data_IF_955866297949
#
_entry.id   IF_955866297949
#
_cell.length_a   1.000
_cell.length_b   1.000
_cell.length_c   1.000
_cell.angle_alpha   90.00
_cell.angle_beta   90.00
_cell.angle_gamma   90.00
#
_symmetry.space_group_name_H-M   'P 1'
#
loop_
_entity.id
_entity.type
_entity.pdbx_description
1 polymer ?
#
# COMPACT_ATOMS: atom_id res chain seq x y z
N UNK A 1 13.04 33.68 40.42
CA UNK A 1 13.04 32.26 40.07
C UNK A 1 11.88 31.80 39.54
N UNK A 2 11.83 31.37 38.21
CA UNK A 2 10.98 30.78 37.38
C UNK A 2 11.51 29.44 36.76
N UNK A 3 10.83 28.57 37.22
CA UNK A 3 11.14 27.11 36.73
C UNK A 3 10.35 27.01 34.89
N UNK A 4 11.59 26.77 34.44
CA UNK A 4 11.07 26.73 32.70
C UNK A 4 11.45 24.86 32.79
N UNK A 5 10.20 24.32 32.19
CA UNK A 5 9.90 23.22 32.26
C UNK A 5 11.03 22.23 31.44
N UNK A 6 12.18 21.54 31.93
CA UNK A 6 12.91 21.00 31.40
C UNK A 6 11.61 19.52 31.25
N UNK A 7 11.29 19.94 30.12
CA UNK A 7 10.80 18.04 29.47
C UNK A 7 12.33 17.44 29.07
N UNK A 8 12.81 16.55 30.10
CA UNK A 8 13.70 14.87 30.18
C UNK A 8 12.37 14.38 29.04
N UNK A 9 12.54 14.35 27.66
CA UNK A 9 12.38 13.54 26.54
C UNK A 9 13.06 12.31 27.19
N UNK A 10 12.62 10.80 27.41
CA UNK A 10 13.10 9.94 27.79
C UNK A 10 13.53 8.92 26.50
N UNK A 11 15.11 9.10 25.68
CA UNK A 11 15.51 9.11 24.91
C UNK A 11 16.04 7.55 24.87
N UNK A 12 14.50 6.57 25.02
CA UNK A 12 14.69 5.27 24.32
C UNK A 12 15.90 4.71 23.20
N UNK A 13 16.87 4.58 23.78
CA UNK A 13 18.46 4.84 22.79
C UNK A 13 18.28 3.72 21.29
N UNK A 14 17.13 3.23 20.98
CA UNK A 14 17.42 2.37 19.82
C UNK A 14 17.42 2.99 18.39
N UNK A 15 18.61 2.61 18.07
CA UNK A 15 18.49 3.14 16.44
C UNK A 15 17.30 2.89 15.55
N UNK A 16 16.47 3.45 15.01
CA UNK A 16 15.46 2.14 14.33
C UNK A 16 16.45 1.78 13.07
N UNK A 17 16.66 0.80 12.29
CA UNK A 17 17.09 -0.29 11.65
C UNK A 17 16.04 0.17 11.13
N UNK A 18 16.63 -0.04 9.38
CA UNK A 18 15.26 -0.03 8.08
C UNK A 18 14.85 -1.27 8.11
N UNK A 19 13.41 -1.08 7.60
CA UNK A 19 12.64 -2.13 7.42
C UNK A 19 12.02 -1.79 5.84
N UNK A 20 12.17 -3.02 5.27
CA UNK A 20 11.73 -3.34 3.69
C UNK A 20 10.83 -4.45 3.45
N UNK A 21 9.51 -3.64 3.25
CA UNK A 21 8.52 -5.04 3.29
C UNK A 21 8.09 -5.78 1.99
N UNK A 22 8.06 -4.90 1.13
CA UNK A 22 8.20 -5.77 -0.30
C UNK A 22 9.39 -6.11 -1.18
N UNK A 23 10.50 -5.29 -1.01
CA UNK A 23 11.39 -5.41 -1.81
C UNK A 23 12.71 -4.08 -1.10
N UNK A 24 13.90 -4.25 -1.45
CA UNK A 24 15.25 -3.84 -1.35
C UNK A 24 14.98 -2.06 -2.14
N UNK A 25 15.56 -1.41 -1.66
CA UNK A 25 15.74 -0.32 -2.67
C UNK A 25 16.40 -0.20 -3.56
N UNK A 26 17.70 -0.92 -3.51
CA UNK A 26 18.26 -1.48 -4.79
C UNK A 26 17.65 -1.76 -5.79
N UNK A 27 16.79 -2.97 -5.21
CA UNK A 27 16.18 -3.49 -6.93
C UNK A 27 15.00 -2.82 -7.62
N UNK A 28 14.65 -1.88 -6.87
CA UNK A 28 13.79 -0.47 -7.90
C UNK A 28 14.47 0.04 -8.34
N UNK A 29 16.17 0.59 -8.09
CA UNK A 29 16.89 1.03 -9.39
C UNK A 29 16.34 1.19 -10.75
N UNK A 30 16.20 0.26 -11.35
CA UNK A 30 15.96 -0.40 -12.66
C UNK A 30 14.10 0.68 -13.43
N UNK A 31 13.27 0.26 -12.18
CA UNK A 31 11.72 0.74 -12.42
C UNK A 31 11.93 2.46 -12.16
N UNK A 32 12.90 2.91 -11.02
CA UNK A 32 12.59 4.20 -11.04
C UNK A 32 13.37 4.84 -11.77
N UNK A 33 14.46 4.55 -12.92
CA UNK A 33 14.92 4.77 -13.99
C UNK A 33 13.95 5.11 -14.70
N UNK A 34 13.59 4.29 -15.16
CA UNK A 34 12.06 3.77 -16.40
C UNK A 34 11.09 5.11 -15.98
N UNK A 35 10.79 4.64 -14.44
CA UNK A 35 9.70 6.22 -14.17
C UNK A 35 10.28 7.41 -14.36
N UNK A 36 11.55 8.10 -14.51
CA UNK A 36 12.10 9.18 -14.75
C UNK A 36 12.79 9.84 -16.04
N UNK A 37 12.77 8.44 -17.49
CA UNK A 37 12.80 8.72 -18.24
C UNK A 37 12.28 9.65 -19.23
N UNK A 38 11.20 9.68 -18.83
CA UNK A 38 10.15 9.75 -19.70
C UNK A 38 9.50 11.74 -19.37
N UNK A 39 10.19 11.82 -18.37
CA UNK A 39 9.30 13.40 -17.96
C UNK A 39 10.53 14.29 -18.42
N UNK A 40 9.76 15.51 -19.02
CA UNK A 40 10.18 16.52 -19.72
C UNK A 40 10.89 18.23 -19.03
N UNK A 41 12.11 17.40 -18.39
CA UNK A 41 13.01 18.52 -17.50
C UNK A 41 13.04 19.90 -18.21
N UNK A 42 12.72 20.93 -17.71
CA UNK A 42 13.25 22.18 -17.88
C UNK A 42 15.26 21.81 -17.54
N UNK A 43 16.01 22.67 -18.59
CA UNK A 43 16.88 22.57 -18.38
C UNK A 43 18.07 23.18 -16.91
N UNK A 44 18.23 22.36 -16.72
CA UNK A 44 18.73 22.18 -14.86
C UNK A 44 18.41 21.68 -13.96
N UNK A 45 17.00 21.60 -13.71
CA UNK A 45 16.08 21.32 -12.88
C UNK A 45 15.79 19.77 -12.48
N UNK A 46 16.47 19.05 -11.38
CA UNK A 46 16.77 17.82 -11.00
C UNK A 46 14.96 17.30 -10.58
N UNK A 47 14.73 16.26 -10.53
CA UNK A 47 14.13 15.59 -10.52
C UNK A 47 13.40 15.61 -8.70
N UNK A 48 12.53 15.76 -8.72
CA UNK A 48 11.94 15.90 -6.88
C UNK A 48 10.90 14.52 -7.04
N UNK A 49 10.94 13.58 -5.77
CA UNK A 49 10.51 12.31 -5.69
C UNK A 49 9.85 12.64 -4.32
N UNK A 50 8.96 11.78 -4.34
CA UNK A 50 7.91 11.85 -2.92
C UNK A 50 8.18 10.13 -2.70
N UNK A 51 7.95 9.94 -1.71
CA UNK A 51 8.02 8.50 -1.10
C UNK A 51 7.29 8.76 -0.46
N UNK A 52 5.73 8.05 -0.65
CA UNK A 52 4.68 7.93 0.62
C UNK A 52 4.38 7.08 0.96
N UNK A 53 4.02 7.20 2.32
CA UNK A 53 4.01 6.50 3.84
C UNK A 53 5.29 5.32 3.44
N UNK A 54 6.32 6.16 4.15
CA UNK A 54 7.52 5.70 3.72
C UNK A 54 8.06 4.52 4.60
N UNK A 55 7.43 4.27 5.96
CA UNK A 55 7.58 3.57 7.02
C UNK A 55 9.37 3.96 7.44
N UNK A 56 9.84 2.63 8.16
CA UNK A 56 11.33 3.03 8.51
C UNK A 56 12.47 2.36 7.09
N UNK A 57 11.49 2.70 5.94
CA UNK A 57 12.38 1.93 4.52
C UNK A 57 13.42 3.13 4.55
N UNK A 58 14.83 2.75 3.69
CA UNK A 58 16.08 3.61 3.26
C UNK A 58 15.44 3.92 1.76
N UNK A 59 14.60 3.38 1.34
CA UNK A 59 14.45 4.10 -0.29
C UNK A 59 14.73 5.69 -0.05
N UNK A 60 14.28 6.01 0.18
CA UNK A 60 14.59 7.87 0.81
C UNK A 60 15.89 8.42 0.77
N UNK A 61 16.67 7.71 1.90
CA UNK A 61 18.33 7.81 1.56
C UNK A 61 19.31 7.05 0.57
N UNK A 62 18.48 6.11 0.32
CA UNK A 62 18.95 5.56 -1.11
C UNK A 62 19.01 6.45 -2.52
N UNK A 63 18.23 6.70 -2.86
CA UNK A 63 17.46 7.50 -3.92
C UNK A 63 18.00 9.00 -4.12
N UNK A 64 18.82 9.58 -2.33
CA UNK A 64 19.93 10.68 -2.34
C UNK A 64 20.86 10.30 -2.47
N UNK A 65 21.56 9.22 -2.07
CA UNK A 65 23.06 9.15 -2.46
C UNK A 65 23.12 8.22 -3.91
N UNK A 66 22.18 8.03 -4.50
CA UNK A 66 22.42 7.96 -5.78
C UNK A 66 21.80 8.97 -6.80
N UNK A 67 21.98 9.90 -6.29
CA UNK A 67 20.96 11.03 -7.00
C UNK A 67 21.52 11.87 -8.32
N UNK A 68 23.06 11.98 -8.39
CA UNK A 68 23.42 12.04 -9.55
C UNK A 68 23.12 10.75 -10.87
N UNK A 69 23.01 9.29 -10.28
CA UNK A 69 22.46 8.45 -11.43
C UNK A 69 20.91 8.81 -11.50
N UNK A 70 20.55 9.02 -11.01
CA UNK A 70 18.63 9.49 -11.16
C UNK A 70 18.85 10.72 -11.59
N UNK A 71 19.53 11.23 -11.73
CA UNK A 71 19.34 12.97 -11.35
C UNK A 71 18.19 13.89 -10.81
N UNK A 72 18.09 13.47 -9.49
CA UNK A 72 17.14 13.62 -8.40
C UNK A 72 17.81 14.70 -7.69
N UNK A 73 17.03 16.16 -7.17
CA UNK A 73 17.42 17.62 -6.73
C UNK A 73 16.61 17.18 -5.02
N UNK A 74 15.83 16.60 -4.93
CA UNK A 74 15.15 16.15 -3.48
C UNK A 74 13.89 15.42 -3.15
N UNK A 75 14.15 14.54 -1.95
CA UNK A 75 13.07 13.46 -1.95
C UNK A 75 12.58 13.80 -0.46
N UNK A 76 11.50 13.84 -0.85
CA UNK A 76 10.19 13.89 0.31
C UNK A 76 9.53 12.46 0.62
N UNK A 77 9.74 12.34 2.30
CA UNK A 77 9.48 11.29 2.49
C UNK A 77 8.13 11.82 3.46
N UNK A 78 6.94 11.12 3.33
CA UNK A 78 5.67 11.18 4.19
C UNK A 78 5.23 9.83 5.04
N UNK A 79 4.94 10.21 6.06
CA UNK A 79 4.31 9.19 6.90
C UNK A 79 3.44 9.70 7.92
N UNK A 80 2.32 8.54 8.47
CA UNK A 80 1.02 9.43 9.34
C UNK A 80 1.96 9.72 11.23
N UNK A 81 2.98 8.10 10.83
CA UNK A 81 3.69 7.99 12.15
C UNK A 81 5.04 9.13 12.26
N UNK A 82 4.88 10.10 13.15
CA UNK A 82 5.98 10.88 13.72
C UNK A 82 7.18 10.35 14.19
N UNK A 83 7.08 9.31 14.90
CA UNK A 83 8.32 8.76 15.80
C UNK A 83 8.78 8.11 15.32
N UNK A 84 8.33 7.25 13.97
CA UNK A 84 8.97 6.64 12.96
C UNK A 84 10.08 7.67 12.06
N UNK A 85 9.30 8.96 12.05
CA UNK A 85 10.17 9.91 10.83
C UNK A 85 11.31 10.67 11.84
N UNK A 86 11.05 10.65 13.04
CA UNK A 86 11.92 11.07 14.01
C UNK A 86 13.33 10.55 13.79
N UNK A 87 12.69 9.34 14.14
CA UNK A 87 13.91 8.49 14.38
C UNK A 87 14.82 8.18 13.03
N UNK A 88 14.40 8.00 11.36
CA UNK A 88 14.61 8.03 10.62
C UNK A 88 15.89 9.35 10.18
N UNK A 89 15.41 10.67 10.51
CA UNK A 89 15.79 11.89 10.15
C UNK A 89 17.10 12.05 11.08
N UNK A 90 17.01 11.33 12.74
CA UNK A 90 18.24 10.99 13.03
C UNK A 90 19.33 9.71 13.08
N UNK A 91 18.83 8.55 12.47
CA UNK A 91 18.99 8.09 11.14
C UNK A 91 20.08 8.79 10.30
N UNK A 92 19.57 9.44 9.57
CA UNK A 92 19.89 10.12 8.51
C UNK A 92 21.46 11.32 8.57
N UNK A 93 21.32 12.29 10.03
CA UNK A 93 21.62 13.04 10.36
C UNK A 93 23.28 12.30 11.15
N UNK A 94 23.20 11.45 11.45
CA UNK A 94 24.18 10.57 12.41
C UNK A 94 25.20 9.75 10.79
N UNK A 95 24.26 9.36 10.09
CA UNK A 95 25.40 9.00 8.76
C UNK A 95 25.90 10.26 8.11
N UNK A 96 25.24 10.94 8.07
CA UNK A 96 25.61 12.43 7.10
C UNK A 96 26.36 13.35 7.93
N UNK A 97 27.17 13.20 9.40
CA UNK A 97 27.04 14.07 10.13
C UNK A 97 28.47 15.00 9.78
N UNK A 98 27.80 16.17 9.96
CA UNK A 98 28.62 17.34 9.33
C UNK A 98 27.88 17.94 7.65
N UNK A 99 27.20 17.26 7.36
CA UNK A 99 26.26 17.41 5.87
C UNK A 99 25.05 17.79 6.28
N UNK A 100 24.33 19.03 6.55
CA UNK A 100 22.75 19.81 6.66
C UNK A 100 22.40 19.64 4.74
N UNK A 101 21.98 18.35 4.63
CA UNK A 101 21.57 18.12 3.31
C UNK A 101 19.94 18.26 3.36
N UNK A 102 19.57 19.57 3.48
CA UNK A 102 18.47 19.74 2.64
C UNK A 102 17.58 19.06 1.87
N UNK A 103 18.30 18.21 1.10
CA UNK A 103 17.41 18.04 0.44
C UNK A 103 16.62 16.15 0.29
N UNK A 104 16.91 15.90 1.58
CA UNK A 104 15.91 14.21 2.44
C UNK A 104 15.01 15.32 3.23
N UNK A 105 13.92 15.55 3.11
CA UNK A 105 12.39 15.96 3.76
C UNK A 105 11.80 14.95 4.44
N UNK A 106 11.64 15.02 5.74
CA UNK A 106 10.44 14.17 6.61
C UNK A 106 9.32 15.09 6.91
N UNK A 107 8.15 14.69 6.77
CA UNK A 107 6.75 15.75 6.73
C UNK A 107 5.96 14.23 7.13
N UNK A 108 5.39 14.96 8.79
CA UNK A 108 4.11 14.16 8.49
C UNK A 108 3.10 14.90 8.26
N UNK A 109 2.53 13.64 7.76
CA UNK A 109 1.02 13.50 7.03
C UNK A 109 0.02 12.62 7.18
N UNK A 110 -1.20 12.76 7.63
CA UNK A 110 -2.42 11.73 7.55
C UNK A 110 -2.79 12.12 6.61
N UNK A 111 -2.57 11.06 5.19
CA UNK A 111 -3.21 11.30 4.29
C UNK A 111 -4.95 11.19 3.81
N UNK A 112 -5.41 10.86 5.17
CA UNK A 112 -6.72 10.58 5.79
C UNK A 112 -7.83 12.09 5.75
N UNK A 113 -6.85 13.13 6.06
CA UNK A 113 -7.21 14.51 7.05
C UNK A 113 -6.36 15.17 6.58
N UNK A 114 -5.44 15.32 5.99
CA UNK A 114 -4.23 15.91 5.51
C UNK A 114 -3.75 15.90 4.10
N UNK A 115 -3.69 17.31 3.80
CA UNK A 115 -2.73 17.37 2.36
C UNK A 115 -1.13 17.78 2.64
N UNK A 116 -0.07 16.94 1.70
CA UNK A 116 1.13 17.17 2.08
C UNK A 116 1.12 18.53 1.21
N UNK A 117 2.19 19.47 2.29
CA UNK A 117 2.05 20.77 1.82
C UNK A 117 3.25 20.74 0.54
N UNK A 118 2.89 20.57 -0.39
CA UNK A 118 3.55 20.85 -1.76
C UNK A 118 2.68 21.59 -2.67
N UNK A 119 3.07 21.83 -3.60
CA UNK A 119 1.92 22.86 -4.54
C UNK A 119 1.91 21.66 -5.70
N UNK A 120 0.68 21.94 -6.50
CA UNK A 120 0.23 20.53 -7.52
C UNK A 120 1.62 21.03 -8.63
N UNK A 121 0.65 19.70 -9.47
CA UNK A 121 2.12 19.47 -10.47
C UNK A 121 3.81 19.95 -10.16
N UNK A 122 4.26 19.51 -9.57
CA UNK A 122 5.52 20.07 -9.25
C UNK A 122 6.16 18.70 -8.38
N UNK A 123 5.95 17.52 -8.23
CA UNK A 123 6.64 15.79 -8.37
C UNK A 123 6.67 15.41 -9.46
N UNK A 124 7.67 15.18 -9.88
CA UNK A 124 8.47 14.52 -11.15
C UNK A 124 8.22 12.84 -10.81
N UNK A 125 8.01 12.36 -9.83
CA UNK A 125 7.79 10.85 -9.21
C UNK A 125 7.23 10.59 -7.87
N UNK A 126 6.22 9.97 -7.76
CA UNK A 126 5.52 9.54 -6.13
C UNK A 126 5.68 8.06 -6.40
N UNK A 127 6.71 7.74 -5.03
CA UNK A 127 6.64 6.24 -5.58
C UNK A 127 5.67 5.50 -4.10
N UNK A 128 5.44 4.65 -4.20
CA UNK A 128 4.69 4.16 -2.93
C UNK A 128 5.08 2.20 -2.62
N UNK A 129 5.61 2.18 -1.80
CA UNK A 129 5.29 0.52 -1.45
C UNK A 129 4.42 -0.04 -0.61
N UNK A 130 3.40 -0.27 -1.22
CA UNK A 130 2.40 -0.99 -0.15
C UNK A 130 1.76 0.20 1.16
N UNK A 131 2.00 1.34 0.41
CA UNK A 131 0.48 2.23 1.30
C UNK A 131 -0.63 2.35 0.21
N UNK A 132 -0.85 2.00 -0.82
CA UNK A 132 -2.21 1.74 -1.25
C UNK A 132 -2.73 0.46 -0.96
N UNK A 133 -1.97 -0.46 -1.14
CA UNK A 133 -2.41 -1.91 0.00
C UNK A 133 -2.84 -1.91 1.27
N UNK A 134 -2.33 -0.41 2.44
CA UNK A 134 -2.72 -0.60 3.43
C UNK A 134 -4.01 0.30 3.45
N UNK A 135 -3.94 1.20 2.30
CA UNK A 135 -5.49 2.23 2.42
C UNK A 135 -6.54 1.56 1.97
N UNK A 136 -6.84 0.50 1.02
CA UNK A 136 -7.66 -0.59 0.53
C UNK A 136 -8.90 -1.01 1.14
N UNK A 137 -8.35 -0.73 2.56
CA UNK A 137 -9.42 -1.24 3.76
C UNK A 137 -10.37 0.00 3.95
N UNK A 138 -10.47 1.15 3.33
CA UNK A 138 -11.20 2.06 3.55
C UNK A 138 -11.31 2.64 1.87
N UNK A 139 -12.28 3.32 1.41
CA UNK A 139 -12.46 4.06 0.12
C UNK A 139 -12.03 5.31 0.30
N UNK A 140 -12.71 5.97 1.44
CA UNK A 140 -12.69 7.34 2.05
C UNK A 140 -10.67 7.58 1.95
N UNK A 141 -10.19 6.94 2.67
CA UNK A 141 -8.64 6.99 2.90
C UNK A 141 -7.90 6.59 1.22
N UNK A 142 -8.11 5.56 0.85
CA UNK A 142 -7.66 5.83 -0.19
C UNK A 142 -7.81 6.52 -1.56
N UNK A 143 -9.00 7.35 -1.54
CA UNK A 143 -9.44 8.01 -2.82
C UNK A 143 -8.73 9.21 -1.91
N UNK A 144 -8.24 9.66 -1.05
CA UNK A 144 -7.61 10.29 -0.75
C UNK A 144 -6.03 10.56 -0.82
N UNK A 145 -5.53 9.47 -0.34
CA UNK A 145 -3.91 8.81 -1.42
C UNK A 145 -4.37 9.43 -2.95
N UNK A 146 -4.95 8.52 -3.92
CA UNK A 146 -5.44 8.67 -4.87
C UNK A 146 -5.13 10.02 -5.82
N UNK A 147 -6.08 10.88 -5.08
CA UNK A 147 -6.39 12.40 -5.28
C UNK A 147 -5.20 13.51 -5.21
N UNK A 148 -4.70 13.37 -3.58
CA UNK A 148 -2.93 14.04 -3.68
C UNK A 148 -2.43 13.64 -4.51
N UNK A 149 -1.91 12.36 -4.82
CA UNK A 149 -1.08 11.91 -5.51
C UNK A 149 -1.19 12.55 -7.21
N UNK A 150 -2.22 12.03 -7.73
CA UNK A 150 -2.34 13.12 -8.78
C UNK A 150 -2.54 14.57 -8.89
N UNK A 151 -3.01 15.26 -7.64
CA UNK A 151 -2.97 16.67 -7.66
C UNK A 151 -1.16 17.19 -7.77
N UNK A 152 -0.55 16.31 -6.95
CA UNK A 152 0.82 16.39 -6.93
C UNK A 152 2.00 16.40 -8.34
N UNK A 153 1.31 15.08 -8.92
CA UNK A 153 2.40 14.83 -9.95
C UNK A 153 2.19 15.80 -10.87
N UNK A 154 3.40 15.93 -11.80
CA UNK A 154 3.60 17.02 -12.96
C UNK A 154 2.89 16.74 -13.88
N UNK A 155 1.96 17.70 -14.56
CA UNK A 155 1.34 17.74 -15.44
C UNK A 155 2.18 16.91 -17.07
N UNK A 156 3.37 17.30 -16.81
CA UNK A 156 3.72 17.03 -18.29
C UNK A 156 4.62 15.52 -17.98
N UNK A 157 3.83 14.35 -17.65
CA UNK A 157 4.78 13.07 -17.31
C UNK A 157 5.54 12.66 -16.12
N UNK A 158 4.48 13.30 -15.24
CA UNK A 158 4.68 12.88 -14.10
C UNK A 158 4.62 11.58 -13.33
N UNK A 159 5.53 10.84 -12.81
CA UNK A 159 4.86 9.05 -12.82
C UNK A 159 4.47 8.88 -11.07
N UNK A 160 3.60 8.32 -11.25
CA UNK A 160 3.21 7.20 -9.92
C UNK A 160 3.30 5.92 -9.97
N UNK A 161 4.53 5.49 -8.96
CA UNK A 161 5.56 3.97 -9.25
C UNK A 161 4.70 3.66 -7.87
N UNK A 162 3.28 2.42 -8.28
CA UNK A 162 3.18 1.52 -7.06
C UNK A 162 3.99 0.15 -7.42
N UNK A 163 4.57 0.15 -5.79
CA UNK A 163 4.87 -1.70 -5.64
C UNK A 163 3.94 -2.25 -4.87
N UNK A 164 3.53 -3.46 -5.22
CA UNK A 164 2.06 -4.18 -4.12
C UNK A 164 1.98 -5.14 -4.53
N UNK A 165 1.46 -6.23 -3.25
CA UNK A 165 1.23 -7.33 -3.26
C UNK A 165 -0.34 -7.40 -4.00
N UNK A 166 -1.09 -6.59 -3.89
CA UNK A 166 -2.56 -7.04 -4.31
C UNK A 166 -2.71 -7.21 -5.88
N UNK A 167 -3.87 -7.92 -6.11
CA UNK A 167 -4.02 -8.39 -7.28
C UNK A 167 -3.89 -7.38 -8.78
N UNK A 168 -3.42 -8.23 -9.46
CA UNK A 168 -3.82 -7.37 -10.52
C UNK A 168 -5.03 -7.14 -11.14
N UNK A 169 -5.79 -7.98 -11.08
CA UNK A 169 -7.23 -8.21 -11.23
C UNK A 169 -8.11 -6.71 -10.68
N UNK A 170 -7.66 -6.28 -9.12
CA UNK A 170 -8.18 -5.58 -8.39
C UNK A 170 -7.68 -4.10 -8.62
N UNK A 171 -6.56 -4.11 -8.79
CA UNK A 171 -5.47 -3.01 -8.77
C UNK A 171 -5.27 -2.10 -10.34
N UNK A 172 -5.61 -2.98 -11.24
CA UNK A 172 -5.34 -2.35 -12.49
C UNK A 172 -6.89 -1.62 -13.03
N UNK A 173 -7.66 -2.42 -12.78
CA UNK A 173 -9.12 -1.57 -13.02
C UNK A 173 -8.91 -0.29 -12.42
N UNK A 174 -8.70 -0.55 -11.10
CA UNK A 174 -8.97 0.71 -9.54
C UNK A 174 -7.62 1.56 -10.34
N UNK A 175 -7.06 1.92 -11.07
CA UNK A 175 -5.84 2.71 -11.43
C UNK A 175 -6.41 3.50 -12.95
N UNK A 176 -6.28 2.59 -13.62
CA UNK A 176 -6.84 2.74 -14.94
C UNK A 176 -8.51 3.21 -15.44
N UNK A 177 -9.13 2.85 -14.56
CA UNK A 177 -10.42 3.67 -15.05
C UNK A 177 -10.85 4.60 -13.76
N UNK A 178 -9.96 5.22 -12.78
CA UNK A 178 -9.87 5.70 -11.71
C UNK A 178 -10.37 7.28 -12.40
N UNK A 179 -11.80 8.05 -12.10
CA UNK A 179 -12.42 8.65 -12.32
C UNK A 179 -11.55 10.33 -12.69
N UNK A 180 -11.54 10.96 -14.00
CA UNK A 180 -10.71 11.96 -13.52
C UNK A 180 -9.15 12.32 -13.90
N UNK A 181 -8.71 11.12 -13.47
CA UNK A 181 -7.45 10.59 -14.07
C UNK A 181 -6.94 10.85 -16.06
N UNK A 182 -5.45 11.21 -15.86
CA UNK A 182 -5.54 11.29 -17.20
C UNK A 182 -4.15 10.79 -17.31
N UNK A 183 -4.08 9.43 -17.06
CA UNK A 183 -2.67 9.01 -17.09
C UNK A 183 -2.62 7.50 -17.92
N UNK A 184 -1.81 7.05 -18.08
CA UNK A 184 -1.15 5.63 -19.25
C UNK A 184 -0.74 4.88 -17.54
N UNK A 185 -1.85 3.72 -17.49
CA UNK A 185 -1.44 3.00 -16.68
C UNK A 185 -0.74 1.35 -17.25
N UNK A 186 0.49 1.64 -16.93
CA UNK A 186 1.40 -0.22 -17.31
C UNK A 186 1.85 -0.48 -15.97
N UNK A 187 1.67 -2.19 -16.42
CA UNK A 187 2.08 -3.14 -15.15
C UNK A 187 3.17 -4.00 -15.48
N UNK A 188 3.95 -3.98 -14.58
CA UNK A 188 5.25 -5.33 -15.16
C UNK A 188 5.35 -6.02 -13.17
N UNK A 189 5.95 -7.02 -13.80
CA UNK A 189 6.17 -8.15 -12.59
C UNK A 189 7.74 -7.93 -12.32
N UNK A 190 7.98 -7.87 -11.20
CA UNK A 190 9.42 -7.95 -10.90
C UNK A 190 9.94 -9.04 -9.54
N UNK A 191 10.83 -9.42 -8.90
CA UNK A 191 10.97 -10.46 -8.31
C UNK A 191 11.43 -9.73 -7.21
N UNK A 192 11.15 -9.84 -6.18
CA UNK A 192 11.47 -9.49 -4.81
C UNK A 192 13.13 -9.49 -4.38
N UNK A 193 13.64 -8.36 -3.98
CA UNK A 193 14.91 -8.83 -3.00
C UNK A 193 14.65 -8.03 -1.84
N UNK A 194 13.98 -9.25 -0.63
CA UNK A 194 14.12 -8.67 0.86
C UNK A 194 15.61 -9.40 0.81
N UNK A 195 16.55 -8.43 0.74
CA UNK A 195 17.86 -8.73 1.51
C UNK A 195 17.90 -8.74 3.06
N UNK A 196 18.16 -9.55 3.95
CA UNK A 196 17.71 -9.52 5.27
C UNK A 196 19.29 -9.18 5.85
N UNK A 197 18.60 -7.51 6.20
CA UNK A 197 19.61 -6.63 6.53
C UNK A 197 19.98 -6.60 7.46
N UNK A 198 20.41 -8.07 8.08
CA UNK A 198 21.07 -8.77 9.19
C UNK A 198 21.68 -9.69 9.17
N UNK A 199 22.23 -9.80 8.09
CA UNK A 199 23.12 -10.65 7.17
C UNK A 199 24.68 -9.95 7.09
N UNK A 200 25.49 -9.40 7.59
CA UNK A 200 26.86 -8.71 7.33
C UNK A 200 27.48 -10.10 6.04
N UNK A 201 27.08 -10.39 5.40
CA UNK A 201 28.25 -11.59 4.24
C UNK A 201 27.73 -11.14 3.07
N UNK A 202 28.78 -10.02 2.95
CA UNK A 202 28.83 -9.73 1.37
C UNK A 202 29.59 -11.02 0.53
N UNK A 203 28.48 -11.48 -0.44
CA UNK A 203 29.09 -12.20 -1.68
C UNK A 203 27.60 -12.24 -2.57
N UNK A 204 28.15 -10.61 -3.36
CA UNK A 204 27.66 -10.81 -4.60
C UNK A 204 27.54 -12.18 -5.54
N UNK A 205 26.05 -12.32 -6.14
CA UNK A 205 25.18 -13.12 -6.88
C UNK A 205 25.87 -12.14 -8.05
N UNK A 206 26.39 -12.82 -8.85
CA UNK A 206 26.11 -12.26 -10.03
C UNK A 206 24.51 -12.76 -10.71
N UNK A 207 23.91 -11.62 -11.76
CA UNK A 207 22.58 -12.07 -12.24
C UNK A 207 22.96 -12.70 -13.37
N UNK A 208 22.42 -13.96 -12.74
CA UNK A 208 22.17 -14.99 -14.42
C UNK A 208 21.33 -14.62 -15.33
N UNK A 209 21.66 -14.42 -16.52
CA UNK A 209 20.38 -14.10 -17.65
C UNK A 209 19.13 -14.49 -17.61
N UNK A 210 18.55 -13.89 -17.39
CA UNK A 210 16.69 -14.08 -17.59
C UNK A 210 16.50 -14.07 -19.04
N UNK A 211 16.11 -15.88 -18.98
CA UNK A 211 15.87 -16.45 -20.55
C UNK A 211 14.17 -15.50 -20.30
N UNK A 212 13.95 -15.61 -21.75
CA UNK A 212 12.48 -15.16 -21.98
C UNK A 212 11.49 -16.21 -21.81
N UNK A 213 10.84 -15.92 -20.57
CA UNK A 213 9.72 -16.93 -19.84
C UNK A 213 8.10 -16.01 -20.36
N UNK A 214 7.55 -17.18 -20.44
CA UNK A 214 6.12 -16.27 -20.96
C UNK A 214 5.51 -16.10 -19.97
N UNK A 215 4.68 -15.05 -19.71
CA UNK A 215 3.94 -14.75 -18.90
C UNK A 215 2.64 -15.31 -18.37
N UNK A 216 3.00 -16.37 -17.34
CA UNK A 216 2.01 -17.06 -16.82
C UNK A 216 1.65 -15.88 -16.00
N UNK A 217 0.87 -15.53 -15.48
CA UNK A 217 0.04 -14.80 -13.93
C UNK A 217 0.01 -15.59 -13.01
N UNK A 218 0.89 -15.63 -12.03
CA UNK A 218 0.69 -15.99 -10.65
C UNK A 218 -0.87 -16.36 -9.78
N UNK A 219 -1.56 -15.84 -10.30
CA UNK A 219 -3.33 -15.64 -10.19
C UNK A 219 -4.25 -16.54 -10.26
N UNK A 220 -3.92 -17.20 -11.26
CA UNK A 220 -4.78 -17.91 -12.58
C UNK A 220 -5.72 -19.50 -11.82
N UNK A 221 -5.43 -19.65 -10.53
CA UNK A 221 -6.13 -20.91 -10.08
C UNK A 221 -6.79 -20.49 -8.64
N UNK A 222 -8.29 -21.10 -8.15
CA UNK A 222 -9.25 -20.41 -7.49
C UNK A 222 -9.10 -21.12 -6.07
N UNK A 223 -7.29 -21.63 -6.14
CA UNK A 223 -7.18 -22.25 -4.60
C UNK A 223 -6.39 -21.25 -3.97
N UNK A 224 -6.75 -20.89 -2.61
CA UNK A 224 -5.52 -19.93 -1.66
C UNK A 224 -4.49 -20.77 -1.01
N UNK A 225 -3.68 -21.42 -2.48
CA UNK A 225 -2.31 -21.88 -1.72
C UNK A 225 -1.49 -20.95 -2.43
N UNK A 226 -0.84 -19.70 -2.26
CA UNK A 226 -0.30 -19.01 -3.17
C UNK A 226 1.19 -19.97 -3.60
N UNK A 227 1.22 -19.70 -4.96
CA UNK A 227 2.24 -20.66 -5.61
C UNK A 227 3.18 -20.10 -5.38
N UNK A 228 4.55 -20.94 -5.50
CA UNK A 228 6.11 -20.88 -4.97
C UNK A 228 6.52 -18.75 -5.90
N UNK A 229 5.92 -18.73 -6.77
CA UNK A 229 5.93 -17.10 -7.05
C UNK A 229 5.95 -16.18 -6.65
N UNK A 230 4.29 -16.04 -5.71
CA UNK A 230 3.08 -15.36 -4.93
C UNK A 230 4.56 -14.74 -4.13
N UNK A 231 5.38 -15.77 -3.51
CA UNK A 231 6.65 -15.44 -2.33
C UNK A 231 7.58 -14.72 -2.53
N UNK A 232 7.86 -14.84 -4.15
CA UNK A 232 8.89 -14.19 -5.03
C UNK A 232 8.86 -12.78 -5.36
N UNK A 233 7.54 -13.02 -5.96
CA UNK A 233 7.33 -11.45 -6.95
C UNK A 233 6.79 -9.94 -6.39
N UNK A 234 6.50 -9.30 -7.20
CA UNK A 234 5.65 -7.86 -6.59
C UNK A 234 5.15 -7.37 -8.16
N UNK A 235 4.17 -6.85 -8.02
CA UNK A 235 3.27 -5.68 -8.96
C UNK A 235 3.88 -4.68 -8.71
N UNK A 236 3.91 -3.97 -9.93
CA UNK A 236 4.72 -2.80 -10.15
C UNK A 236 3.86 -1.92 -10.99
N UNK A 237 3.05 -0.84 -10.92
CA UNK A 237 2.44 -0.36 -11.85
C UNK A 237 2.90 1.28 -11.99
N UNK A 238 3.00 1.60 -13.36
CA UNK A 238 3.35 3.03 -13.89
C UNK A 238 2.59 3.87 -14.12
N UNK A 239 1.81 4.78 -13.49
CA UNK A 239 0.55 5.61 -13.58
C UNK A 239 1.40 6.86 -14.16
N UNK A 240 1.55 7.23 -15.45
CA UNK A 240 2.41 8.78 -16.08
C UNK A 240 1.12 9.63 -16.57
N UNK A 241 0.81 10.42 -15.62
CA UNK A 241 -0.02 11.27 -16.51
C UNK A 241 0.52 11.87 -17.86
N UNK A 242 -0.79 12.25 -18.39
CA UNK A 242 -0.16 12.54 -19.92
C UNK A 242 0.25 13.91 -19.82
N UNK A 243 0.50 14.66 -20.62
CA UNK A 243 0.44 15.92 -21.34
C UNK A 243 -0.53 16.58 -21.38
N UNK A 244 -1.21 16.95 -20.37
CA UNK A 244 -2.48 17.65 -20.42
C UNK A 244 -2.30 19.58 -20.96
N UNK A 245 -3.03 20.05 -21.14
CA UNK A 245 -2.95 21.63 -21.11
C UNK A 245 -3.29 22.13 -20.48
N UNK A 246 -4.51 21.00 -19.27
CA UNK A 246 -5.26 21.98 -18.25
C UNK A 246 -4.19 21.92 -17.16
N UNK A 247 -3.53 22.26 -16.46
CA UNK A 247 -2.80 21.98 -14.86
C UNK A 247 -3.33 22.46 -13.79
N UNK A 248 -4.64 22.73 -14.07
CA UNK A 248 -5.24 22.76 -12.60
C UNK A 248 -6.21 21.30 -12.03
N UNK A 249 -6.83 20.57 -12.94
CA UNK A 249 -7.84 19.62 -12.86
C UNK A 249 -7.33 19.01 -11.64
N UNK A 250 -8.20 19.15 -10.57
CA UNK A 250 -8.01 18.51 -9.07
C UNK A 250 -8.71 17.18 -9.78
N UNK A 251 -8.99 16.07 -8.68
CA UNK A 251 -9.71 14.91 -8.80
C UNK A 251 -11.31 15.53 -7.86
N UNK A 252 -12.29 15.18 -8.25
CA UNK A 252 -13.14 14.97 -7.35
C UNK A 252 -13.26 13.56 -6.38
N UNK A 253 -12.97 13.71 -4.82
CA UNK A 253 -12.52 12.55 -4.08
C UNK A 253 -13.37 11.87 -4.36
N UNK A 254 -15.39 12.50 -4.24
CA UNK A 254 -16.32 11.50 -3.97
C UNK A 254 -16.33 10.35 -5.15
N UNK A 255 -16.52 11.15 -6.57
CA UNK A 255 -16.54 9.95 -7.42
C UNK A 255 -15.22 9.07 -7.56
N UNK A 256 -13.96 9.67 -6.92
CA UNK A 256 -12.85 8.57 -6.50
C UNK A 256 -12.92 7.36 -5.73
N UNK A 257 -14.03 7.78 -4.57
CA UNK A 257 -14.36 6.53 -3.58
C UNK A 257 -15.70 6.09 -4.14
N UNK A 258 -16.55 6.38 -4.56
CA UNK A 258 -17.29 5.67 -5.04
C UNK A 258 -16.96 4.44 -5.90
N UNK A 259 -15.83 5.10 -6.90
CA UNK A 259 -14.94 3.99 -7.80
C UNK A 259 -14.09 2.92 -7.12
N UNK A 260 -13.45 3.52 -6.08
CA UNK A 260 -13.04 2.25 -4.93
C UNK A 260 -13.68 1.60 -4.60
N UNK A 261 -15.04 1.96 -4.27
CA UNK A 261 -15.81 0.92 -3.52
C UNK A 261 -16.43 -0.13 -4.42
N UNK A 262 -16.90 0.76 -5.50
CA UNK A 262 -17.48 -0.46 -6.69
C UNK A 262 -16.28 -1.23 -7.15
N UNK A 263 -15.18 -0.75 -7.41
CA UNK A 263 -14.08 -1.87 -8.38
C UNK A 263 -13.87 -3.03 -6.76
N UNK A 264 -13.55 -2.00 -5.82
CA UNK A 264 -13.22 -3.24 -4.51
C UNK A 264 -14.38 -4.50 -4.39
N UNK A 265 -15.97 -4.09 -4.71
CA UNK A 265 -16.90 -4.77 -4.43
C UNK A 265 -16.90 -6.16 -5.52
N UNK A 266 -16.91 -5.14 -6.85
CA UNK A 266 -16.66 -6.21 -7.78
C UNK A 266 -16.08 -7.43 -7.83
N UNK A 267 -14.64 -7.22 -7.27
CA UNK A 267 -13.32 -7.90 -7.50
C UNK A 267 -13.76 -8.95 -6.09
N UNK A 268 -13.97 -8.62 -4.96
CA UNK A 268 -14.38 -9.26 -4.05
C UNK A 268 -15.77 -10.61 -4.30
N UNK A 269 -16.80 -9.86 -4.78
CA UNK A 269 -17.92 -10.27 -5.17
C UNK A 269 -17.45 -11.16 -6.45
N UNK A 270 -16.87 -11.12 -7.83
CA UNK A 270 -16.58 -12.34 -8.63
C UNK A 270 -15.75 -13.05 -8.53
N UNK A 271 -13.99 -12.59 -8.20
CA UNK A 271 -13.34 -13.06 -8.24
C UNK A 271 -12.74 -13.46 -7.30
N UNK A 272 -12.66 -12.67 -6.12
CA UNK A 272 -12.28 -13.21 -4.76
C UNK A 272 -13.25 -13.90 -3.80
N UNK A 273 -14.79 -14.26 -3.51
CA UNK A 273 -15.88 -14.29 -2.80
C UNK A 273 -15.09 -15.09 -1.87
N UNK A 274 -15.50 -14.52 -0.17
CA UNK A 274 -14.95 -15.67 0.59
C UNK A 274 -16.19 -15.97 1.01
N UNK A 275 -17.14 -16.24 0.16
CA UNK A 275 -18.44 -17.23 0.59
C UNK A 275 -18.36 -17.90 -1.08
N UNK A 276 -17.54 -19.26 -0.86
CA UNK A 276 -17.50 -19.74 -2.70
C UNK A 276 -19.01 -20.72 -2.12
N UNK A 277 -19.81 -21.19 -3.34
CA UNK A 277 -20.72 -22.23 -3.39
C UNK A 277 -20.33 -23.66 -2.59
N UNK A 278 -18.84 -23.72 -2.87
CA UNK A 278 -18.38 -25.02 -1.96
C UNK A 278 -18.37 -24.46 0.12
N UNK A 279 -17.91 -23.36 0.43
CA UNK A 279 -18.11 -23.02 1.26
C UNK A 279 -19.52 -23.14 1.84
N UNK A 280 -20.61 -22.92 1.02
CA UNK A 280 -21.73 -22.38 1.47
C UNK A 280 -22.09 -23.77 1.85
N UNK A 281 -21.77 -25.06 0.89
CA UNK A 281 -22.00 -26.45 1.20
C UNK A 281 -21.33 -26.81 2.38
N UNK A 282 -20.27 -26.50 2.85
CA UNK A 282 -19.58 -26.89 3.74
C UNK A 282 -20.26 -25.96 5.19
N UNK A 283 -20.28 -25.50 4.75
CA UNK A 283 -21.36 -24.67 6.14
C UNK A 283 -22.43 -25.67 6.46
N UNK A 284 -23.44 -25.15 5.25
CA UNK A 284 -24.98 -25.78 5.74
C UNK A 284 -24.47 -27.17 5.81
N UNK A 285 -23.60 -28.35 6.05
CA UNK A 285 -23.59 -29.37 6.57
C UNK A 285 -22.88 -29.39 7.89
N UNK A 286 -22.35 -28.24 8.17
CA UNK A 286 -21.22 -28.28 9.34
C UNK A 286 -22.61 -28.05 10.21
N UNK A 287 -23.51 -27.19 10.02
CA UNK A 287 -24.70 -26.09 10.82
C UNK A 287 -25.46 -27.76 11.13
N UNK A 288 -26.28 -28.20 10.01
CA UNK A 288 -27.46 -29.10 9.61
C UNK A 288 -28.32 -28.32 10.18
N UNK A 289 -29.51 -28.81 11.01
CA UNK A 289 -30.94 -28.06 11.15
C UNK A 289 -30.50 -27.34 12.52
N UNK A 290 -29.35 -27.64 12.74
CA UNK A 290 -29.38 -27.01 14.46
C UNK A 290 -28.69 -25.02 14.51
N UNK A 291 -28.58 -24.56 15.49
CA UNK A 291 -28.01 -23.44 15.91
C UNK A 291 -26.98 -23.78 16.66
N UNK A 292 -25.75 -23.10 16.61
CA UNK A 292 -24.77 -22.97 17.27
C UNK A 292 -24.36 -21.80 18.49
N UNK A 293 -23.24 -21.74 19.25
CA UNK A 293 -23.32 -20.50 20.40
C UNK A 293 -22.45 -19.98 19.27
N UNK A 294 -22.12 -18.44 19.29
CA UNK A 294 -21.02 -17.41 18.77
C UNK A 294 -19.24 -18.07 18.82
N UNK A 295 -18.86 -18.65 19.77
CA UNK A 295 -17.54 -19.32 19.89
C UNK A 295 -17.29 -20.49 18.40
N UNK A 296 -18.34 -21.70 19.05
CA UNK A 296 -18.66 -22.70 17.65
C UNK A 296 -18.53 -22.36 16.23
N UNK A 297 -19.40 -21.07 16.34
CA UNK A 297 -19.67 -20.58 14.89
C UNK A 297 -18.50 -20.23 14.31
N UNK A 298 -17.83 -19.10 15.20
CA UNK A 298 -16.39 -18.68 14.62
C UNK A 298 -15.35 -19.41 14.53
N UNK A 299 -15.22 -20.29 15.15
CA UNK A 299 -14.19 -21.79 14.65
C UNK A 299 -14.76 -22.34 13.38
N UNK A 300 -15.92 -22.39 13.21
CA UNK A 300 -16.29 -23.01 12.04
C UNK A 300 -16.56 -22.62 10.45
N UNK A 301 -16.91 -20.92 10.74
CA UNK A 301 -17.23 -19.92 9.31
C UNK A 301 -15.72 -19.69 9.11
N UNK A 302 -14.98 -19.11 10.11
CA UNK A 302 -13.38 -18.55 9.71
C UNK A 302 -12.33 -19.79 9.84
N UNK A 303 -11.72 -20.05 8.80
CA UNK A 303 -10.38 -20.69 8.86
C UNK A 303 -9.26 -20.57 9.83
N UNK A 304 -8.35 -21.32 10.05
CA UNK A 304 -7.28 -20.97 11.18
C UNK A 304 -6.58 -19.78 10.88
N UNK A 305 -6.16 -19.23 9.65
CA UNK A 305 -5.73 -18.26 9.02
C UNK A 305 -6.60 -17.21 9.04
N UNK A 306 -7.79 -17.39 8.83
CA UNK A 306 -8.60 -16.18 8.84
C UNK A 306 -8.38 -15.39 10.63
N UNK A 307 -8.35 -16.67 11.58
CA UNK A 307 -8.71 -16.30 12.59
C UNK A 307 -7.33 -15.76 12.88
N UNK A 308 -6.03 -16.31 12.08
CA UNK A 308 -4.75 -15.07 12.71
C UNK A 308 -4.85 -13.65 12.90
N UNK A 309 -5.93 -13.30 11.69
CA UNK A 309 -6.31 -11.56 11.55
C UNK A 309 -7.34 -11.04 12.04
N UNK A 310 -8.63 -11.78 12.43
CA UNK A 310 -9.98 -11.20 13.04
C UNK A 310 -9.91 -12.35 14.15
N UNK A 311 -9.75 -12.04 15.26
CA UNK A 311 -9.73 -12.93 16.51
C UNK A 311 -11.24 -12.68 17.04
N UNK A 312 -11.23 -13.39 17.98
CA UNK A 312 -12.96 -13.73 18.37
C UNK A 312 -13.53 -12.62 19.14
N UNK A 313 -12.86 -11.43 19.59
CA UNK A 313 -13.62 -9.69 20.17
C UNK A 313 -13.98 -9.40 18.80
N UNK A 314 -12.81 -9.07 17.73
CA UNK A 314 -13.50 -8.16 16.42
C UNK A 314 -14.28 -8.80 16.03
N UNK A 315 -14.54 -10.24 15.95
CA UNK A 315 -15.57 -11.00 15.68
C UNK A 315 -16.89 -10.41 16.12
N UNK A 316 -16.47 -10.84 17.43
CA UNK A 316 -17.86 -10.17 18.43
C UNK A 316 -18.35 -8.40 17.80
N UNK A 317 -17.27 -8.11 17.66
CA UNK A 317 -18.12 -6.22 17.52
C UNK A 317 -18.59 -6.04 16.36
N UNK A 318 -17.84 -7.28 15.42
CA UNK A 318 -18.86 -7.09 13.92
C UNK A 318 -19.96 -7.83 14.00
N UNK A 319 -20.45 -8.70 14.89
CA UNK A 319 -21.19 -9.46 15.11
C UNK A 319 -22.80 -8.41 15.45
N UNK A 320 -22.05 -7.80 16.48
CA UNK A 320 -23.22 -6.86 17.00
C UNK A 320 -23.30 -5.57 16.01
N UNK A 321 -22.80 -4.80 15.68
CA UNK A 321 -22.73 -4.15 14.31
C UNK A 321 -23.59 -4.61 13.30
N UNK A 322 -24.04 -5.82 12.94
CA UNK A 322 -24.71 -6.85 11.56
C UNK A 322 -26.23 -7.15 13.00
N UNK A 323 -26.28 -7.17 14.06
CA UNK A 323 -27.64 -7.39 14.97
C UNK A 323 -28.21 -6.61 14.70
N UNK A 324 -27.24 -5.10 14.98
CA UNK A 324 -28.15 -3.77 15.46
C UNK A 324 -28.56 -3.15 13.89
N UNK A 325 -28.10 -4.07 12.32
CA UNK A 325 -28.75 -3.42 11.09
C UNK A 325 -29.91 -3.92 11.31
N UNK A 326 -30.71 -4.58 12.22
CA UNK A 326 -32.21 -5.41 11.88
C UNK A 326 -32.19 -7.02 11.71
N UNK A 327 -31.86 -7.49 12.02
CA UNK A 327 -31.97 -8.98 11.61
C UNK A 327 -32.30 -9.48 13.05
N UNK A 328 -33.36 -9.40 13.55
CA UNK A 328 -34.16 -10.35 15.24
C UNK A 328 -33.66 -11.65 14.89
N UNK A 329 -31.83 -12.20 15.77
CA UNK A 329 -31.92 -13.18 15.74
C UNK A 329 -31.31 -13.46 16.62
N UNK A 330 -31.49 -14.27 17.95
CA UNK A 330 -31.15 -14.46 19.77
C UNK A 330 -29.88 -14.18 19.58
N UNK A 331 -28.93 -12.67 20.33
CA UNK A 331 -27.89 -12.12 20.26
C UNK A 331 -26.54 -12.83 20.57
N UNK A 332 -26.53 -14.47 21.17
CA UNK A 332 -25.70 -15.61 21.16
C UNK A 332 -25.87 -16.37 20.80
N UNK A 333 -26.71 -16.86 19.55
CA UNK A 333 -26.79 -18.14 18.78
C UNK A 333 -26.58 -17.21 17.18
N UNK A 334 -26.13 -18.38 16.28
CA UNK A 334 -26.10 -18.15 15.04
C UNK A 334 -26.70 -19.83 14.61
N UNK A 335 -27.66 -19.75 13.32
CA UNK A 335 -28.07 -20.43 12.69
C UNK A 335 -27.21 -20.64 10.82
N UNK A 336 -27.49 -21.38 10.32
CA UNK A 336 -26.83 -21.52 8.87
C UNK A 336 -27.25 -20.40 8.22
N UNK A 337 -28.78 -19.92 8.20
CA UNK A 337 -28.93 -18.68 7.35
C UNK A 337 -28.58 -17.22 7.12
N UNK A 338 -27.79 -17.52 9.45
CA UNK A 338 -27.75 -16.07 10.04
C UNK A 338 -26.19 -15.95 9.40
N UNK A 339 -25.82 -17.03 9.59
CA UNK A 339 -23.81 -17.38 9.29
C UNK A 339 -23.66 -16.55 8.04
N UNK A 340 -24.35 -16.93 7.13
CA UNK A 340 -24.60 -16.98 5.68
C UNK A 340 -24.75 -15.29 5.06
N UNK A 341 -25.56 -14.54 5.68
CA UNK A 341 -26.06 -13.80 5.21
C UNK A 341 -24.80 -12.57 6.28
N UNK A 342 -24.63 -13.02 7.42
CA UNK A 342 -23.19 -12.25 8.22
C UNK A 342 -21.87 -12.24 7.41
N UNK A 343 -21.49 -13.27 6.43
CA UNK A 343 -20.48 -13.57 5.60
C UNK A 343 -20.36 -12.90 4.40
N UNK A 344 -21.82 -12.54 3.85
CA UNK A 344 -22.66 -11.43 2.84
C UNK A 344 -22.31 -10.22 2.95
N UNK A 345 -22.42 -9.65 4.17
CA UNK A 345 -22.53 -8.82 5.02
C UNK A 345 -20.64 -8.20 4.97
N UNK A 346 -19.72 -9.04 5.31
CA UNK A 346 -18.50 -9.03 5.58
C UNK A 346 -17.85 -8.60 4.98
N UNK A 347 -18.32 -9.16 2.66
CA UNK A 347 -17.63 -8.90 1.59
C UNK A 347 -17.55 -7.80 1.71
#
# INVERSE_FOLDING_TARGET
MSVVDVMQCDESSEDIRPFEWLTSPSSLGPRIREALEGSVKADGDGSRVLHVGCGSSALGEYLLENSTLYGISRVINVDKDVSTLRRMRSRWKKKNAGLDDCRLQYEQVDLLTEKIKCQSNTIDLVIDKSTLDCTLCSEETTASLLTEVYRLLKANGGVYLLVSFHNVGLLQPLLENCPGTDWDVSHSVMMRQVEDLTSRDTRCISPQKASRMESSTAWTESSCTPDEMYRKTVNVFFCRRRPSGDHTHELDRTSVSHHVNETSNKWYRDESPMLTEQRKMDLRNAFGDGTLDLESCYRMVFSEEERDHLDFEFFLDDWKSFCERGISVGSDHMDYATAVAFLEEMQ
#
